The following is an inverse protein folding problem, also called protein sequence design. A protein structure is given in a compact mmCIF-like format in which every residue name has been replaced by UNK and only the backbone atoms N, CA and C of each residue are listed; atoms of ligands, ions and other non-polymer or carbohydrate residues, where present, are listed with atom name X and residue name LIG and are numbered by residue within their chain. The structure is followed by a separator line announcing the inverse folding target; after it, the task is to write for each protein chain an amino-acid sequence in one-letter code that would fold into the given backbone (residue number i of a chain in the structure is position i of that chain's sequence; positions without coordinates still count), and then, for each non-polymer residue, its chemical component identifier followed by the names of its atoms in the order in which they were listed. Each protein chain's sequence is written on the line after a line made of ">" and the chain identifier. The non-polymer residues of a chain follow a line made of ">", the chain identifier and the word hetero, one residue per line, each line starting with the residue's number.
data_IF_737261040919
#
_entry.id   IF_737261040919
#
_cell.length_a   1.000
_cell.length_b   1.000
_cell.length_c   1.000
_cell.angle_alpha   90.00
_cell.angle_beta   90.00
_cell.angle_gamma   90.00
#
_symmetry.space_group_name_H-M   'P 1'
#
loop_
_entity.id
_entity.type
_entity.pdbx_description
1 polymer ?
#
# COMPACT_ATOMS: atom_id res chain seq x y z
N UNK A 1 -24.78 29.37 3.01
CA UNK A 1 -24.89 27.66 2.47
C UNK A 1 -24.17 27.35 1.43
N UNK A 2 -22.76 26.47 1.52
CA UNK A 2 -21.78 26.26 1.04
C UNK A 2 -22.90 25.78 -0.60
N UNK A 3 -21.78 26.58 -1.16
CA UNK A 3 -22.39 26.30 -3.32
C UNK A 3 -21.93 25.03 -3.31
N UNK A 4 -22.61 24.45 -4.12
CA UNK A 4 -22.57 23.10 -4.35
C UNK A 4 -20.99 23.10 -5.35
N UNK A 5 -19.77 22.28 -5.43
CA UNK A 5 -19.00 22.02 -6.56
C UNK A 5 -19.55 22.19 -8.11
N UNK A 6 -18.94 22.94 -9.09
CA UNK A 6 -19.54 22.91 -10.73
C UNK A 6 -19.84 21.14 -10.83
N UNK A 7 -20.34 20.81 -11.42
CA UNK A 7 -20.57 19.65 -12.19
C UNK A 7 -19.54 18.83 -12.83
N UNK A 8 -18.18 19.82 -13.21
CA UNK A 8 -17.70 19.53 -13.91
C UNK A 8 -16.17 19.25 -12.51
N UNK A 9 -16.22 19.57 -11.81
CA UNK A 9 -15.37 19.44 -10.31
C UNK A 9 -15.64 18.28 -10.45
N UNK A 10 -16.93 18.20 -10.03
CA UNK A 10 -17.46 16.77 -9.59
C UNK A 10 -16.98 15.42 -10.03
N UNK A 11 -16.96 15.27 -10.87
CA UNK A 11 -16.44 14.57 -12.33
C UNK A 11 -14.97 13.89 -11.69
N UNK A 12 -13.84 15.10 -11.95
CA UNK A 12 -12.69 14.63 -11.04
C UNK A 12 -12.54 14.40 -9.35
N UNK A 13 -13.36 14.57 -9.18
CA UNK A 13 -13.47 14.10 -7.37
C UNK A 13 -14.01 12.83 -7.27
N UNK A 14 -14.75 12.53 -8.36
CA UNK A 14 -15.45 11.32 -8.37
C UNK A 14 -14.68 10.14 -9.02
N UNK A 15 -13.82 10.15 -10.09
CA UNK A 15 -12.79 9.84 -10.93
C UNK A 15 -11.71 9.40 -9.82
N UNK A 16 -11.37 10.29 -9.09
CA UNK A 16 -10.18 10.36 -8.44
C UNK A 16 -10.51 8.95 -7.39
N UNK A 17 -11.51 9.14 -6.28
CA UNK A 17 -12.35 8.00 -5.79
C UNK A 17 -12.76 6.89 -5.79
N UNK A 18 -13.15 6.72 -7.45
CA UNK A 18 -12.90 5.71 -8.26
C UNK A 18 -11.85 5.03 -8.49
N UNK A 19 -10.37 5.53 -8.41
CA UNK A 19 -9.13 5.21 -8.98
C UNK A 19 -9.36 5.53 -10.52
N UNK A 20 -9.95 5.72 -10.92
CA UNK A 20 -10.27 6.01 -12.51
C UNK A 20 -9.33 7.45 -13.04
N UNK A 21 -8.44 7.86 -12.07
CA UNK A 21 -7.44 9.07 -12.07
C UNK A 21 -6.31 8.94 -10.85
N UNK A 22 -5.09 9.07 -11.33
CA UNK A 22 -3.90 8.62 -10.75
C UNK A 22 -3.90 9.92 -9.66
N UNK A 23 -3.09 9.58 -8.64
CA UNK A 23 -3.36 10.87 -8.16
C UNK A 23 -2.59 12.05 -8.25
N UNK A 24 -1.02 11.73 -9.08
CA UNK A 24 -0.13 12.89 -10.03
C UNK A 24 -1.35 13.59 -10.64
N UNK A 25 -2.27 13.09 -11.47
CA UNK A 25 -3.08 13.63 -12.34
C UNK A 25 -4.20 14.68 -11.73
N UNK A 26 -4.86 13.81 -10.53
CA UNK A 26 -5.75 14.61 -9.84
C UNK A 26 -4.78 15.80 -8.91
N UNK A 27 -3.86 15.59 -8.20
CA UNK A 27 -2.85 16.83 -7.55
C UNK A 27 -2.12 17.97 -9.17
N UNK A 28 -1.86 18.00 -9.77
CA UNK A 28 -1.93 18.73 -10.82
C UNK A 28 -3.53 19.12 -11.30
N UNK A 29 -4.61 18.61 -11.22
CA UNK A 29 -5.74 19.15 -11.58
C UNK A 29 -6.70 19.79 -10.41
N UNK A 30 -6.28 19.12 -9.12
CA UNK A 30 -6.06 20.59 -7.61
C UNK A 30 -5.57 21.30 -7.72
N UNK A 31 -4.25 21.76 -7.96
CA UNK A 31 -3.16 23.06 -7.87
C UNK A 31 -3.57 23.88 -9.12
N UNK A 32 -4.04 23.02 -10.83
CA UNK A 32 -4.50 23.81 -11.55
C UNK A 32 -5.81 24.86 -11.12
N UNK A 33 -6.99 24.06 -10.31
CA UNK A 33 -7.82 24.91 -10.24
C UNK A 33 -7.65 25.07 -8.76
N UNK A 34 -6.93 25.56 -7.98
CA UNK A 34 -6.86 25.78 -6.40
C UNK A 34 -7.82 27.21 -6.12
N UNK A 35 -7.44 28.57 -7.32
CA UNK A 35 -8.44 29.66 -6.66
C UNK A 35 -9.64 29.44 -7.43
N UNK A 36 -10.54 28.37 -8.24
CA UNK A 36 -11.92 28.16 -8.57
C UNK A 36 -12.44 27.65 -7.41
N UNK A 37 -11.09 26.67 -6.63
CA UNK A 37 -11.83 25.92 -5.22
C UNK A 37 -11.91 27.07 -3.95
N UNK A 38 -11.17 27.88 -4.04
CA UNK A 38 -11.08 29.00 -2.81
C UNK A 38 -12.35 29.33 -3.35
N UNK A 39 -12.57 30.05 -4.06
CA UNK A 39 -13.96 30.99 -4.61
C UNK A 39 -15.19 29.77 -3.93
N UNK A 40 -15.38 28.82 -4.09
CA UNK A 40 -16.85 27.74 -4.03
C UNK A 40 -16.42 27.12 -2.19
N UNK A 41 -15.03 27.41 -1.64
CA UNK A 41 -15.15 26.98 -0.55
C UNK A 41 -14.63 27.92 0.65
N UNK A 42 -15.78 28.57 0.93
CA UNK A 42 -15.25 29.85 1.64
C UNK A 42 -15.60 29.38 3.20
N UNK A 43 -14.76 28.10 3.27
CA UNK A 43 -14.54 28.15 4.71
C UNK A 43 -13.43 28.73 5.23
N UNK A 44 -13.45 29.60 6.41
CA UNK A 44 -12.01 30.28 7.37
C UNK A 44 -11.35 28.99 7.51
N UNK A 45 -11.55 27.57 7.86
CA UNK A 45 -10.50 27.18 8.30
C UNK A 45 -9.66 26.41 7.24
N UNK A 46 -10.43 26.26 5.79
CA UNK A 46 -9.74 25.74 4.85
C UNK A 46 -8.62 26.94 4.40
N UNK A 47 -8.72 28.55 4.33
CA UNK A 47 -8.01 29.05 3.77
C UNK A 47 -6.56 29.20 5.14
N UNK A 48 -6.88 29.18 6.07
CA UNK A 48 -5.90 29.03 6.89
C UNK A 48 -5.55 27.65 7.60
N UNK A 49 -5.22 26.71 6.42
CA UNK A 49 -4.97 24.84 6.19
C UNK A 49 -4.02 25.38 4.68
N UNK A 50 -4.54 26.15 3.90
CA UNK A 50 -3.35 26.54 2.50
C UNK A 50 -2.54 27.52 2.96
N UNK A 51 -2.88 28.22 4.28
CA UNK A 51 -1.67 29.56 4.46
C UNK A 51 -0.50 29.58 5.32
N UNK A 52 -0.51 27.93 6.38
CA UNK A 52 0.60 27.84 7.15
C UNK A 52 0.99 26.66 6.90
N UNK A 53 2.09 26.56 6.82
CA UNK A 53 3.26 25.98 6.50
C UNK A 53 2.69 24.07 6.44
N UNK A 54 2.85 23.47 4.94
CA UNK A 54 2.97 22.79 4.65
C UNK A 54 3.33 21.15 4.98
N UNK A 55 2.51 20.74 6.57
CA UNK A 55 2.82 19.29 6.77
C UNK A 55 1.96 18.51 6.93
N UNK A 56 2.66 17.38 5.40
CA UNK A 56 1.40 16.29 4.70
C UNK A 56 0.40 15.65 5.37
N UNK A 57 0.53 15.78 6.53
CA UNK A 57 -0.80 15.07 7.65
C UNK A 57 -2.33 16.30 7.28
N UNK A 58 -2.18 17.19 7.38
CA UNK A 58 -3.58 17.94 7.20
C UNK A 58 -3.83 17.95 6.38
N UNK A 59 -3.13 17.87 4.69
CA UNK A 59 -3.44 17.82 3.38
C UNK A 59 -4.59 16.83 3.35
N UNK A 60 -4.61 15.46 4.33
CA UNK A 60 -5.00 14.22 3.66
C UNK A 60 -5.94 13.92 4.51
N UNK A 61 -6.13 14.83 5.61
CA UNK A 61 -7.43 14.52 6.27
C UNK A 61 -8.94 15.72 5.58
N UNK A 62 -8.24 16.52 5.25
CA UNK A 62 -8.82 18.12 4.51
C UNK A 62 -9.15 17.34 3.15
N UNK A 63 -8.10 16.38 2.55
CA UNK A 63 -8.88 16.14 0.87
C UNK A 63 -9.98 14.77 1.24
N UNK A 64 -10.09 14.20 1.99
CA UNK A 64 -10.79 13.37 3.14
C UNK A 64 -12.24 14.21 3.16
N UNK A 65 -11.89 15.34 4.01
CA UNK A 65 -13.35 15.97 4.11
C UNK A 65 -14.03 16.34 2.99
N UNK A 66 -13.45 16.99 1.75
CA UNK A 66 -13.70 17.54 0.34
C UNK A 66 -13.99 16.29 -0.06
N UNK A 67 -13.58 15.16 -0.26
CA UNK A 67 -13.87 13.99 -0.92
C UNK A 67 -15.80 13.37 -0.32
N UNK A 68 -16.00 13.65 1.07
CA UNK A 68 -16.81 13.70 1.54
C UNK A 68 -18.19 14.62 2.05
N UNK A 69 -17.59 15.86 1.65
CA UNK A 69 -18.44 17.07 0.95
C UNK A 69 -18.77 16.99 0.02
N UNK A 70 -17.94 16.60 -1.54
CA UNK A 70 -18.59 16.01 -2.69
C UNK A 70 -19.17 14.80 -2.92
N UNK A 71 -19.00 14.00 -2.39
CA UNK A 71 -19.58 12.63 -2.76
C UNK A 71 -20.81 12.62 -1.64
N UNK A 72 -21.94 12.04 -2.00
CA UNK A 72 -22.70 11.72 -1.21
C UNK A 72 -22.60 11.17 0.01
N UNK A 73 -22.54 11.09 1.39
CA UNK A 73 -22.64 10.34 2.26
C UNK A 73 -22.58 8.89 2.25
N UNK A 74 -23.75 8.38 1.42
CA UNK A 74 -24.45 7.23 0.67
C UNK A 74 -23.67 6.52 0.19
N UNK A 75 -22.63 7.31 -1.09
CA UNK A 75 -21.78 6.94 -1.80
C UNK A 75 -20.54 6.62 -1.43
N UNK A 76 -20.11 7.15 -0.77
CA UNK A 76 -18.65 7.02 -0.06
C UNK A 76 -18.81 6.19 0.99
N UNK A 77 -20.30 5.57 1.41
CA UNK A 77 -20.06 4.42 2.56
C UNK A 77 -19.98 3.19 1.69
N UNK A 78 -21.13 3.24 0.47
CA UNK A 78 -20.92 2.42 -0.76
C UNK A 78 -19.66 1.76 -0.97
N UNK A 79 -19.21 2.84 -1.43
CA UNK A 79 -17.73 2.50 -1.71
C UNK A 79 -16.73 2.35 -0.70
N UNK A 80 -16.54 2.31 0.44
CA UNK A 80 -15.59 1.99 1.33
C UNK A 80 -16.45 0.16 1.71
N UNK A 81 -17.52 -0.36 1.73
CA UNK A 81 -17.83 -1.57 1.21
C UNK A 81 -17.50 -2.27 0.72
N UNK A 82 -17.78 -1.72 -0.50
CA UNK A 82 -16.95 -2.35 -1.94
C UNK A 82 -15.58 -2.71 -1.52
N UNK A 83 -14.61 -1.34 -1.55
CA UNK A 83 -13.10 -1.94 -0.82
C UNK A 83 -12.51 -2.63 0.19
N UNK A 84 -13.61 -2.71 1.11
CA UNK A 84 -13.66 -3.85 2.48
C UNK A 84 -13.78 -4.93 2.05
N UNK A 85 -14.47 -5.06 0.87
CA UNK A 85 -14.81 -6.64 0.07
C UNK A 85 -13.58 -7.13 -0.78
N UNK A 86 -13.20 -6.04 -1.30
CA UNK A 86 -12.29 -6.61 -2.18
C UNK A 86 -10.71 -6.85 -1.22
N UNK A 87 -10.07 -5.98 -0.20
CA UNK A 87 -9.49 -6.55 1.12
C UNK A 87 -9.98 -7.92 1.33
N UNK A 88 -11.21 -8.26 1.40
CA UNK A 88 -11.45 -9.48 2.06
C UNK A 88 -11.39 -10.50 1.10
N UNK A 89 -11.08 -10.36 -0.23
CA UNK A 89 -11.36 -11.51 -1.24
C UNK A 89 -9.61 -11.37 -1.56
N UNK A 90 -8.76 -10.01 -1.17
CA UNK A 90 -7.20 -10.12 -1.86
C UNK A 90 -6.86 -11.05 -0.49
N UNK A 91 -7.07 -11.11 0.30
CA UNK A 91 -6.56 -11.47 1.49
C UNK A 91 -7.08 -13.18 1.59
N UNK A 92 -7.95 -13.41 1.03
CA UNK A 92 -8.14 -14.99 0.94
C UNK A 92 -7.30 -15.29 0.07
N UNK A 93 -7.58 -15.34 -1.46
CA UNK A 93 -6.56 -15.20 -2.30
C UNK A 93 -5.25 -15.50 -1.79
N UNK A 94 -4.65 -14.48 -1.19
CA UNK A 94 -3.27 -14.40 -0.49
C UNK A 94 -2.81 -15.78 0.30
N UNK A 95 -4.06 -16.63 1.43
CA UNK A 95 -3.84 -17.14 1.85
C UNK A 95 -4.04 -18.76 1.15
N UNK A 96 -5.13 -18.75 -0.23
CA UNK A 96 -5.09 -19.70 -0.56
C UNK A 96 -4.16 -20.21 -1.59
N UNK A 97 -3.28 -19.08 -2.48
CA UNK A 97 -2.22 -19.25 -3.16
C UNK A 97 -0.74 -19.67 -2.86
N UNK A 98 -0.61 -18.91 -1.40
CA UNK A 98 0.66 -19.20 -0.75
C UNK A 98 0.44 -20.02 0.31
N UNK A 99 -0.94 -20.83 0.16
CA UNK A 99 -0.91 -22.39 1.38
C UNK A 99 0.55 -23.24 1.19
N UNK A 100 1.27 -23.96 1.89
CA UNK A 100 1.66 -24.52 1.88
C UNK A 100 3.20 -24.18 1.66
N UNK A 101 3.40 -23.18 1.32
CA UNK A 101 4.75 -22.08 1.07
C UNK A 101 5.53 -22.60 2.01
N UNK A 102 6.37 -22.95 1.93
CA UNK A 102 7.88 -23.80 3.12
C UNK A 102 8.78 -22.79 3.08
N UNK A 103 9.46 -22.42 4.05
CA UNK A 103 10.79 -21.61 4.13
C UNK A 103 12.23 -22.51 3.86
N UNK A 104 11.71 -23.73 3.95
CA UNK A 104 13.00 -24.98 3.15
C UNK A 104 14.51 -24.26 3.48
N UNK A 105 15.05 -23.86 3.89
CA UNK A 105 16.43 -23.40 4.35
C UNK A 105 16.61 -21.76 3.70
N UNK A 106 15.66 -21.15 3.00
CA UNK A 106 15.68 -19.71 3.04
C UNK A 106 15.74 -18.93 3.83
N UNK A 107 16.43 -17.53 3.93
CA UNK A 107 16.76 -16.99 4.99
C UNK A 107 15.71 -16.62 5.54
N UNK A 108 15.96 -16.42 7.25
CA UNK A 108 15.06 -16.01 8.43
C UNK A 108 14.91 -14.36 8.36
N UNK A 109 13.89 -13.89 9.28
CA UNK A 109 13.84 -12.54 9.15
C UNK A 109 14.86 -12.54 10.08
N UNK A 110 15.09 -13.41 11.60
CA UNK A 110 16.42 -13.06 12.26
C UNK A 110 17.52 -13.25 11.73
N UNK A 111 17.49 -13.83 10.53
CA UNK A 111 18.73 -13.33 9.60
C UNK A 111 18.97 -12.62 9.31
N UNK A 112 17.66 -11.98 8.44
CA UNK A 112 17.81 -11.02 7.69
C UNK A 112 18.32 -10.15 8.50
N UNK A 113 17.87 -9.45 9.75
CA UNK A 113 18.04 -8.86 10.67
C UNK A 113 19.48 -8.67 10.75
N UNK A 114 20.53 -10.02 10.89
CA UNK A 114 21.64 -10.01 10.84
C UNK A 114 22.56 -9.21 10.05
N UNK A 115 21.95 -9.80 8.98
CA UNK A 115 22.61 -9.06 7.41
C UNK A 115 22.70 -7.81 7.20
N UNK A 116 21.38 -7.00 7.51
CA UNK A 116 20.77 -5.40 7.78
C UNK A 116 22.47 -5.00 8.88
N UNK A 117 22.66 -5.95 9.68
CA UNK A 117 23.65 -4.63 10.76
C UNK A 117 25.05 -5.15 10.29
N UNK A 118 25.10 -5.87 9.33
CA UNK A 118 26.54 -6.24 8.55
C UNK A 118 27.17 -7.10 9.85
N UNK A 119 26.15 -8.19 10.79
CA UNK A 119 26.84 -9.44 11.51
C UNK A 119 27.36 -9.79 11.12
N UNK A 120 28.59 -11.25 12.21
CA UNK A 120 29.22 -12.37 11.88
C UNK A 120 28.35 -13.09 11.34
N UNK A 121 29.37 -14.51 10.66
CA UNK A 121 28.74 -15.40 9.92
C UNK A 121 28.51 -16.27 11.27
N UNK A 122 28.78 -16.67 12.60
CA UNK A 122 28.46 -17.20 13.47
C UNK A 122 27.25 -16.61 14.11
N UNK A 123 27.18 -15.25 14.48
CA UNK A 123 26.01 -15.05 14.49
C UNK A 123 24.55 -15.67 13.42
N UNK A 124 24.95 -14.93 12.09
CA UNK A 124 23.59 -15.18 11.22
C UNK A 124 23.23 -17.22 11.76
N UNK A 125 24.38 -17.85 11.69
CA UNK A 125 23.88 -19.31 11.91
C UNK A 125 23.09 -19.60 12.98
N UNK A 126 23.45 -18.88 14.20
CA UNK A 126 22.85 -19.37 15.76
C UNK A 126 21.43 -18.64 15.39
N UNK A 127 21.20 -17.47 15.00
CA UNK A 127 20.00 -16.79 15.35
C UNK A 127 19.12 -17.60 14.54
N UNK A 128 19.38 -18.09 13.83
CA UNK A 128 17.92 -19.36 12.92
C UNK A 128 17.29 -20.21 14.16
N UNK A 129 17.98 -20.67 14.79
CA UNK A 129 17.52 -21.33 15.89
C UNK A 129 16.17 -20.55 16.55
N UNK A 130 16.06 -19.41 16.74
CA UNK A 130 15.40 -18.86 17.61
C UNK A 130 13.83 -18.35 16.52
N UNK A 131 13.71 -18.76 15.35
CA UNK A 131 12.63 -18.64 14.21
C UNK A 131 11.92 -19.66 15.00
N UNK A 132 10.91 -19.27 15.32
CA UNK A 132 9.77 -20.14 15.60
C UNK A 132 8.22 -20.48 14.70
N UNK A 133 8.25 -19.87 14.26
CA UNK A 133 7.19 -19.79 12.42
C UNK A 133 7.65 -21.08 11.55
N UNK A 134 6.17 -21.86 11.99
CA UNK A 134 6.23 -23.41 10.96
C UNK A 134 5.21 -23.00 9.95
N UNK A 135 4.97 -22.26 9.51
CA UNK A 135 4.14 -21.42 8.60
C UNK A 135 3.97 -20.18 8.42
N UNK A 136 4.12 -19.02 7.39
CA UNK A 136 4.22 -18.13 6.83
C UNK A 136 2.93 -17.54 7.85
N UNK A 137 2.08 -18.15 8.42
CA UNK A 137 0.97 -17.33 8.49
C UNK A 137 1.10 -17.23 10.37
N UNK A 138 2.08 -18.16 10.88
CA UNK A 138 2.41 -18.16 12.27
C UNK A 138 3.54 -16.65 12.77
N UNK A 139 4.22 -16.12 11.16
CA UNK A 139 4.48 -15.06 11.45
C UNK A 139 3.80 -13.77 12.62
N UNK A 140 4.34 -13.41 13.79
CA UNK A 140 3.81 -12.47 14.31
C UNK A 140 3.88 -11.00 13.85
N UNK A 141 2.61 -9.98 14.03
CA UNK A 141 2.81 -8.95 13.68
C UNK A 141 3.94 -7.74 14.13
N UNK A 142 4.15 -8.16 15.60
CA UNK A 142 5.47 -7.25 15.97
C UNK A 142 6.71 -7.74 15.31
N UNK A 143 6.73 -9.52 14.72
CA UNK A 143 7.99 -9.11 14.12
C UNK A 143 8.57 -9.26 12.93
N UNK A 144 6.96 -8.46 12.03
CA UNK A 144 6.82 -7.94 10.99
C UNK A 144 7.31 -6.37 11.25
N UNK A 145 7.08 -5.74 12.48
CA UNK A 145 7.18 -4.65 12.79
C UNK A 145 8.58 -4.02 13.36
N UNK A 146 9.20 -5.33 14.02
CA UNK A 146 10.68 -5.24 14.34
C UNK A 146 11.60 -5.67 12.90
N UNK A 147 11.64 -6.55 11.86
CA UNK A 147 12.00 -6.75 10.73
C UNK A 147 11.61 -5.79 9.75
N UNK A 148 10.92 -5.00 9.73
CA UNK A 148 10.34 -4.39 8.66
C UNK A 148 11.34 -4.01 7.61
N UNK A 149 12.86 -4.01 7.61
CA UNK A 149 13.51 -3.89 6.14
C UNK A 149 14.06 -5.32 5.72
N UNK A 150 13.62 -6.40 6.69
CA UNK A 150 14.10 -7.90 6.25
C UNK A 150 13.86 -8.25 4.61
N UNK A 151 12.74 -7.98 4.59
CA UNK A 151 12.42 -7.96 2.75
C UNK A 151 13.55 -7.76 1.69
N UNK A 152 14.55 -6.44 2.51
CA UNK A 152 15.17 -6.44 1.40
C UNK A 152 16.38 -7.73 1.19
N UNK A 153 16.91 -7.98 2.84
CA UNK A 153 17.73 -9.28 2.96
C UNK A 153 17.98 -10.47 2.77
N UNK A 154 16.28 -10.81 2.79
CA UNK A 154 15.82 -11.98 2.21
C UNK A 154 16.42 -12.88 0.49
N UNK A 155 16.81 -13.80 0.83
CA UNK A 155 17.19 -15.01 -0.34
C UNK A 155 15.32 -14.81 -1.20
N UNK A 156 15.45 -15.72 -2.17
CA UNK A 156 14.56 -15.94 -3.08
C UNK A 156 13.45 -16.98 -2.30
N UNK A 157 13.66 -17.58 -1.68
CA UNK A 157 12.93 -18.69 -0.96
C UNK A 157 12.42 -17.58 0.47
N UNK A 158 13.29 -17.23 1.27
CA UNK A 158 12.81 -16.41 2.32
C UNK A 158 11.66 -15.52 1.96
N UNK A 159 12.04 -14.56 0.69
CA UNK A 159 10.63 -13.60 0.55
C UNK A 159 9.28 -14.14 -0.31
N UNK A 160 9.96 -15.71 -1.05
CA UNK A 160 8.36 -16.10 -1.18
C UNK A 160 7.59 -16.53 -0.49
N UNK A 161 8.38 -16.85 1.13
CA UNK A 161 7.74 -17.22 2.69
C UNK A 161 7.39 -16.29 3.24
N UNK A 162 7.99 -15.10 3.63
CA UNK A 162 7.32 -13.29 4.23
C UNK A 162 6.77 -12.70 3.73
N UNK A 163 6.79 -12.65 2.53
CA UNK A 163 5.76 -11.66 1.47
C UNK A 163 4.79 -11.92 1.61
N UNK A 164 3.92 -13.04 1.54
CA UNK A 164 2.62 -13.44 2.25
C UNK A 164 1.32 -12.62 3.77
N UNK A 165 2.82 -13.16 4.44
CA UNK A 165 2.44 -12.16 6.00
C UNK A 165 3.12 -10.86 5.92
N UNK A 166 3.54 -10.35 5.39
CA UNK A 166 3.45 -8.56 5.08
C UNK A 166 2.92 -8.21 4.35
N UNK A 167 2.15 -8.66 3.35
CA UNK A 167 1.00 -8.58 2.58
C UNK A 167 -0.16 -8.42 3.42
N UNK A 168 -0.95 -9.57 4.39
CA UNK A 168 -1.77 -9.58 4.93
C UNK A 168 -1.66 -9.06 6.15
N UNK A 169 -0.51 -8.46 6.91
CA UNK A 169 -0.15 -7.41 7.66
C UNK A 169 -0.27 -6.00 7.31
N UNK A 170 -0.27 -6.12 6.00
CA UNK A 170 -0.55 -4.36 5.41
C UNK A 170 -1.71 -4.24 5.18
N UNK A 171 -2.71 -4.86 4.93
CA UNK A 171 -4.28 -5.18 4.40
C UNK A 171 -4.85 -5.15 5.88
N UNK A 172 -3.93 -5.76 6.80
CA UNK A 172 -5.23 -5.68 8.14
C UNK A 172 -4.68 -4.51 8.90
N UNK A 173 -3.47 -3.95 8.54
CA UNK A 173 -3.48 -2.59 9.27
C UNK A 173 -3.24 -1.23 8.55
N UNK A 174 -3.84 -1.00 7.64
CA UNK A 174 -3.77 -0.12 6.62
C UNK A 174 -5.32 0.25 6.58
N UNK A 175 -5.62 0.32 7.52
CA UNK A 175 -7.29 0.67 8.31
C UNK A 175 -7.01 2.20 8.75
N UNK A 176 -8.45 3.15 8.54
CA UNK A 176 -8.35 4.38 9.20
C UNK A 176 -8.53 4.42 10.68
N UNK A 177 -8.94 2.93 11.17
CA UNK A 177 -9.41 2.77 12.42
C UNK A 177 -8.03 2.62 13.51
N UNK A 178 -7.11 1.52 12.63
CA UNK A 178 -6.07 0.86 13.15
C UNK A 178 -4.72 1.15 13.32
N UNK A 179 -4.47 1.59 11.85
CA UNK A 179 -2.77 1.61 11.67
C UNK A 179 -2.26 2.95 11.23
N UNK A 180 -3.37 3.88 11.62
CA UNK A 180 -2.73 5.55 10.64
C UNK A 180 -2.20 6.57 11.35
N UNK A 181 -1.59 6.05 12.86
CA UNK A 181 -0.66 6.86 13.38
C UNK A 181 0.45 6.38 14.21
N UNK A 182 0.70 4.54 14.02
CA UNK A 182 2.00 4.27 14.35
C UNK A 182 2.82 4.28 13.28
N UNK A 183 3.91 4.78 13.85
CA UNK A 183 5.10 4.92 12.46
C UNK A 183 6.11 3.79 11.70
N UNK A 184 5.87 2.67 13.18
CA UNK A 184 6.54 1.41 13.08
C UNK A 184 5.53 0.80 11.76
N UNK A 185 4.08 1.01 12.01
CA UNK A 185 3.48 0.43 11.20
C UNK A 185 3.94 0.43 9.84
N UNK A 186 3.99 2.44 9.80
CA UNK A 186 3.60 2.73 8.62
C UNK A 186 5.15 2.45 7.32
N UNK A 187 6.25 2.48 8.31
CA UNK A 187 7.65 2.28 7.87
C UNK A 187 7.18 0.55 7.60
N UNK A 188 6.75 -0.61 8.01
CA UNK A 188 6.60 -1.98 7.66
C UNK A 188 5.82 -2.21 6.10
N UNK A 189 5.05 -1.43 6.14
CA UNK A 189 4.14 -1.04 4.51
C UNK A 189 5.14 -0.25 3.80
N UNK A 190 5.57 0.51 3.70
CA UNK A 190 6.62 1.19 3.22
C UNK A 190 7.49 0.19 2.57
N UNK A 191 8.29 -0.44 3.27
CA UNK A 191 9.70 -1.01 2.87
C UNK A 191 9.08 -2.45 1.90
N UNK A 192 7.45 -3.29 2.45
CA UNK A 192 7.16 -3.93 1.11
C UNK A 192 6.75 -3.19 -0.19
N UNK A 193 6.48 -2.16 -0.48
CA UNK A 193 6.05 -1.15 -1.65
C UNK A 193 7.56 -1.02 -2.22
N UNK A 194 8.81 -0.70 -1.54
CA UNK A 194 9.80 -0.42 -1.87
C UNK A 194 10.46 -2.15 -2.64
N UNK A 195 10.81 -3.24 -1.75
CA UNK A 195 11.09 -4.30 -1.99
C UNK A 195 10.03 -4.35 -3.57
N UNK A 196 9.38 -4.32 -3.23
CA UNK A 196 7.89 -4.94 -4.89
C UNK A 196 8.63 -3.74 -6.18
N UNK A 197 8.74 -2.55 -5.48
CA UNK A 197 9.34 -1.67 -6.84
C UNK A 197 10.53 -1.20 -7.00
N UNK A 198 11.45 -2.20 -6.68
CA UNK A 198 12.54 -1.81 -7.54
C UNK A 198 13.48 -2.58 -8.74
N UNK A 199 13.60 -1.82 -9.80
CA UNK A 199 13.65 -2.18 -11.19
C UNK A 199 15.01 -3.24 -11.36
N UNK A 200 15.83 -2.84 -10.18
CA UNK A 200 16.89 -4.24 -10.69
C UNK A 200 16.99 -5.13 -11.50
N UNK A 201 17.76 -5.71 -12.66
CA UNK A 201 17.33 -7.20 -12.91
C UNK A 201 17.66 -8.04 -12.05
N UNK A 202 18.52 -7.90 -11.01
CA UNK A 202 19.15 -8.60 -9.46
C UNK A 202 18.22 -8.87 -8.53
N UNK A 203 16.70 -7.71 -8.87
CA UNK A 203 16.27 -7.52 -8.03
C UNK A 203 14.68 -9.02 -8.54
N UNK A 204 14.83 -8.16 -9.84
CA UNK A 204 13.70 -9.14 -10.34
C UNK A 204 13.68 -11.07 -10.44
N UNK A 205 15.25 -10.97 -10.06
CA UNK A 205 15.29 -12.63 -10.06
C UNK A 205 14.50 -13.50 -8.64
N UNK A 206 14.50 -12.43 -7.50
CA UNK A 206 14.28 -12.58 -6.58
C UNK A 206 12.54 -13.66 -6.51
N UNK A 207 11.93 -12.78 -7.45
CA UNK A 207 10.14 -13.42 -7.85
C UNK A 207 10.38 -14.67 -8.85
N UNK A 208 11.25 -15.18 -8.90
CA UNK A 208 11.43 -16.50 -9.95
C UNK A 208 10.83 -17.25 -9.53
N UNK A 209 10.68 -17.77 -8.27
CA UNK A 209 10.55 -19.06 -7.38
C UNK A 209 8.87 -18.91 -7.20
N UNK A 210 8.14 -17.36 -7.55
CA UNK A 210 6.46 -17.56 -7.40
C UNK A 210 6.06 -17.89 -8.87
N UNK A 211 4.72 -18.62 -8.43
CA UNK A 211 3.91 -19.05 -9.47
C UNK A 211 3.34 -18.08 -9.79
N UNK A 212 3.05 -18.39 -11.18
CA UNK A 212 1.86 -17.13 -12.01
C UNK A 212 0.86 -16.81 -11.22
N UNK A 213 -0.30 -17.46 -10.10
CA UNK A 213 -1.02 -17.11 -9.36
C UNK A 213 -0.47 -16.18 -8.29
N UNK A 214 0.89 -16.45 -7.98
CA UNK A 214 1.11 -15.84 -6.89
C UNK A 214 1.64 -14.49 -7.16
N UNK A 215 2.04 -14.20 -8.35
CA UNK A 215 2.63 -12.97 -9.20
C UNK A 215 1.12 -12.32 -9.55
N UNK A 216 -0.23 -12.50 -9.58
CA UNK A 216 -1.18 -12.13 -9.81
C UNK A 216 -1.72 -11.90 -8.53
N UNK A 217 -1.66 -12.56 -7.81
CA UNK A 217 -1.92 -11.73 -6.19
C UNK A 217 -1.41 -10.50 -5.50
N UNK A 218 -0.06 -10.73 -5.89
CA UNK A 218 1.00 -9.57 -5.58
C UNK A 218 0.02 -8.23 -6.13
N UNK A 219 0.16 -8.72 -7.80
CA UNK A 219 -0.48 -7.62 -8.62
C UNK A 219 -1.81 -6.98 -8.14
N UNK A 220 -2.63 -7.88 -7.37
CA UNK A 220 -3.98 -7.60 -6.93
C UNK A 220 -3.86 -6.74 -5.72
N UNK A 221 -2.92 -7.03 -4.91
CA UNK A 221 -2.33 -6.28 -3.65
C UNK A 221 -1.33 -5.04 -3.84
N UNK A 222 -1.08 -4.85 -4.49
CA UNK A 222 -0.31 -4.13 -5.00
C UNK A 222 -1.54 -2.73 -5.84
N UNK A 223 -2.59 -3.11 -6.84
CA UNK A 223 -3.53 -2.36 -6.86
C UNK A 223 -4.77 -1.37 -5.63
N UNK A 224 -5.07 -2.59 -5.21
CA UNK A 224 -5.45 -2.10 -3.40
C UNK A 224 -4.16 -1.01 -3.12
N UNK A 225 -3.18 -1.22 -3.36
CA UNK A 225 -2.02 -0.52 -2.11
C UNK A 225 -2.32 1.18 -2.80
N UNK A 226 -2.45 0.94 -4.75
CA UNK A 226 -2.86 2.14 -5.20
C UNK A 226 -4.10 3.04 -5.26
N UNK A 227 -5.12 2.00 -4.56
CA UNK A 227 -6.43 3.09 -4.88
C UNK A 227 -7.10 3.16 -3.20
N UNK A 228 -6.22 2.74 -2.46
CA UNK A 228 -6.78 3.09 -0.80
C UNK A 228 -6.66 4.37 -0.31
N UNK A 229 -7.89 4.52 -0.31
CA UNK A 229 -7.79 5.77 0.04
C UNK A 229 -7.64 6.13 1.84
N UNK A 230 -7.28 5.27 2.31
CA UNK A 230 -6.28 5.13 3.86
C UNK A 230 -5.36 5.40 4.20
N UNK A 231 -5.79 6.91 4.26
CA UNK A 231 -5.72 7.65 5.52
C UNK A 231 -4.23 8.03 5.83
N UNK A 232 -3.18 8.81 5.72
CA UNK A 232 -1.59 8.83 6.59
C UNK A 232 -0.49 8.08 6.29
N UNK A 233 -0.84 7.57 5.23
CA UNK A 233 0.63 7.03 4.73
C UNK A 233 1.30 7.55 3.13
N UNK A 234 1.89 7.96 3.61
CA UNK A 234 3.00 9.37 2.80
C UNK A 234 2.57 9.36 1.16
N UNK A 235 3.39 10.24 0.39
CA UNK A 235 3.10 10.46 -0.45
C UNK A 235 3.75 9.09 -1.27
N UNK A 236 4.78 8.49 -1.38
CA UNK A 236 5.79 7.81 -1.53
C UNK A 236 5.36 6.45 -1.64
N UNK A 237 4.19 6.55 -0.79
CA UNK A 237 3.66 4.88 -0.81
C UNK A 237 2.64 4.75 -2.06
N UNK A 238 1.67 5.89 -2.59
CA UNK A 238 1.21 5.96 -3.54
C UNK A 238 2.42 5.44 -4.69
N UNK A 239 3.05 6.70 -4.71
CA UNK A 239 4.01 6.26 -5.62
C UNK A 239 4.95 4.95 -5.23
N UNK A 240 5.33 4.51 -4.86
CA UNK A 240 5.81 2.90 -4.59
C UNK A 240 5.05 1.87 -5.16
N UNK A 241 3.95 1.78 -4.92
CA UNK A 241 3.11 0.80 -5.28
C UNK A 241 2.73 1.34 -6.34
N UNK A 242 2.57 2.54 -7.43
CA UNK A 242 2.70 2.95 -8.45
C UNK A 242 3.80 2.06 -9.50
N UNK A 243 4.98 2.70 -9.02
CA UNK A 243 6.06 2.57 -9.39
C UNK A 243 6.21 0.67 -9.73
N UNK A 244 6.14 0.15 -8.50
CA UNK A 244 6.23 -1.54 -8.55
C UNK A 244 4.92 -1.87 -9.78
N UNK A 245 4.08 -1.36 -9.57
CA UNK A 245 3.13 -1.87 -10.96
C UNK A 245 3.24 -1.75 -11.72
N UNK A 246 3.64 -0.54 -12.50
CA UNK A 246 4.22 -0.03 -13.93
C UNK A 246 5.45 -0.37 -14.19
N UNK A 247 6.13 -0.70 -13.31
CA UNK A 247 7.77 -1.01 -13.92
C UNK A 247 7.47 -2.91 -14.10
N UNK A 248 7.14 -4.01 -13.27
CA UNK A 248 7.35 -5.16 -13.31
C UNK A 248 5.83 -5.69 -13.17
N UNK A 249 5.10 -5.42 -12.23
CA UNK A 249 3.57 -6.62 -11.97
C UNK A 249 2.49 -6.19 -12.58
N UNK A 250 2.75 -4.99 -13.73
CA UNK A 250 1.73 -4.59 -14.40
C UNK A 250 1.28 -5.77 -15.89
N UNK A 251 2.49 -6.96 -15.97
CA UNK A 251 2.40 -7.63 -17.05
C UNK A 251 1.28 -9.05 -15.96
N UNK A 252 1.41 -9.44 -14.72
CA UNK A 252 0.64 -9.77 -14.09
C UNK A 252 -0.69 -9.68 -13.77
N UNK A 253 -1.17 -8.57 -14.50
CA UNK A 253 -2.44 -8.27 -13.73
C UNK A 253 -3.46 -8.66 -14.93
N UNK A 254 -4.78 -9.25 -14.69
CA UNK A 254 -5.88 -9.52 -14.91
C UNK A 254 -6.63 -8.62 -14.94
N UNK A 255 -7.46 -8.18 -15.74
CA UNK A 255 -8.04 -6.63 -16.43
C UNK A 255 -9.72 -7.43 -16.08
N UNK A 256 -9.65 -8.71 -15.93
CA UNK A 256 -10.99 -9.50 -15.76
C UNK A 256 -12.02 -9.40 -14.27
N UNK A 257 -11.13 -8.05 -13.38
CA UNK A 257 -12.02 -7.90 -12.28
C UNK A 257 -12.37 -6.24 -12.32
N UNK A 258 -12.68 -5.68 -13.22
CA UNK A 258 -13.46 -4.30 -13.15
C UNK A 258 -12.35 -3.26 -12.52
N UNK A 259 -11.20 -3.33 -12.81
CA UNK A 259 -10.07 -2.31 -12.18
C UNK A 259 -9.52 -2.00 -13.75
N UNK A 260 -9.81 -1.15 -14.50
CA UNK A 260 -8.96 -0.40 -15.27
C UNK A 260 -7.66 0.35 -15.28
N UNK A 261 -6.63 -0.02 -15.20
CA UNK A 261 -5.71 0.90 -14.97
C UNK A 261 -5.40 1.75 -15.95
N UNK A 262 -5.85 3.21 -16.08
CA UNK A 262 -5.66 4.22 -16.70
C UNK A 262 -4.48 4.57 -17.27
N UNK A 263 -4.17 4.19 -18.72
CA UNK A 263 -2.92 4.25 -19.61
C UNK A 263 -2.67 5.88 -19.70
#
# INVERSE_FOLDING_TARGET
>A
MPMSLPQGMQMYFQKFALGEMPYKAFDQWLCSHAAQLEEHMADEAYLNLISTNFNVFEERLSARRLVASVLQEKEMTSWIKELEKKVSQTLKQIEQVFHGVSREGGISLSQAGVLDKGGAHNEFVSVALFDVDKCWQDVPDSEIVHHAEALLFLDEIGIRYYLPAYMVFALKNSGVEKGATNMDFSWSIHMILVTLSSPCQERNERFQLFSLQQKEVVCQFLALMMIHPIGIIGADYHEAAYTAMTTYWKRFYKESEGFKLST
#
